data_IF_277203078822
#
_entry.id   IF_277203078822
#
_cell.length_a   1.000
_cell.length_b   1.000
_cell.length_c   1.000
_cell.angle_alpha   90.00
_cell.angle_beta   90.00
_cell.angle_gamma   90.00
#
_symmetry.space_group_name_H-M   'P 1'
#
loop_
_entity.id
_entity.type
_entity.pdbx_description
1 polymer ?
#
# COMPACT_ATOMS: atom_id res chain seq x y z
N UNK A 1 12.44 1.23 -11.10
CA UNK A 1 11.56 0.17 -10.08
C UNK A 1 11.53 -0.71 -9.95
N UNK A 2 11.53 -0.73 -8.37
CA UNK A 2 12.42 -1.76 -7.28
C UNK A 2 10.73 -2.84 -7.76
N UNK A 3 11.28 -4.11 -7.73
CA UNK A 3 10.19 -5.15 -7.60
C UNK A 3 10.05 -5.95 -6.10
N UNK A 4 8.92 -6.27 -5.50
CA UNK A 4 9.05 -6.89 -4.71
C UNK A 4 9.79 -8.49 -4.60
N UNK A 5 10.01 -8.81 -3.32
CA UNK A 5 10.56 -10.28 -3.52
C UNK A 5 9.53 -11.31 -3.45
N UNK A 6 8.68 -11.87 -4.47
CA UNK A 6 7.35 -12.96 -3.75
C UNK A 6 7.47 -14.08 -2.88
N UNK A 7 9.22 -14.68 -2.30
CA UNK A 7 9.18 -15.45 -1.29
C UNK A 7 9.02 -14.81 -0.30
N UNK A 8 9.67 -15.84 0.62
CA UNK A 8 10.03 -15.62 2.44
C UNK A 8 11.40 -14.71 2.31
N UNK A 9 11.46 -13.65 2.94
CA UNK A 9 12.47 -12.55 2.90
C UNK A 9 12.70 -12.78 4.32
N UNK A 10 13.95 -13.05 5.04
CA UNK A 10 14.09 -13.24 6.24
C UNK A 10 14.54 -11.95 6.95
N UNK A 11 14.69 -11.78 8.21
CA UNK A 11 14.28 -10.73 8.62
C UNK A 11 15.86 -10.13 8.50
N UNK A 12 15.64 -8.26 8.44
CA UNK A 12 16.92 -7.54 7.80
C UNK A 12 17.29 -7.63 6.56
N UNK A 13 16.58 -8.13 5.76
CA UNK A 13 17.39 -8.77 4.38
C UNK A 13 16.14 -7.88 3.65
N UNK A 14 16.73 -7.16 2.23
CA UNK A 14 15.99 -6.31 1.65
C UNK A 14 15.14 -7.23 0.82
N UNK A 15 13.33 -6.55 1.17
CA UNK A 15 12.08 -7.01 0.74
C UNK A 15 11.96 -6.80 -0.65
N UNK A 16 12.42 -6.02 -1.41
CA UNK A 16 12.86 -5.71 -2.96
C UNK A 16 13.93 -6.20 -3.66
N UNK A 17 13.70 -6.18 -5.36
CA UNK A 17 15.28 -6.60 -5.64
C UNK A 17 15.61 -5.01 -6.39
N UNK A 18 16.72 -4.99 -6.94
CA UNK A 18 17.26 -3.93 -7.52
C UNK A 18 16.28 -3.24 -8.48
N UNK A 19 16.20 -2.04 -8.71
CA UNK A 19 15.25 -1.25 -9.40
C UNK A 19 15.80 -1.89 -10.91
N UNK A 20 14.35 -1.72 -11.33
CA UNK A 20 14.39 -2.02 -12.83
C UNK A 20 13.63 -1.34 -13.88
N UNK A 21 13.80 -0.74 -14.97
CA UNK A 21 13.18 0.18 -15.87
C UNK A 21 11.85 -0.18 -16.01
N UNK A 22 10.76 0.35 -16.26
CA UNK A 22 9.60 -0.15 -16.96
C UNK A 22 10.39 0.19 -18.62
N UNK A 23 9.75 -0.81 -19.10
CA UNK A 23 9.96 -0.62 -21.01
C UNK A 23 8.44 -0.31 -21.51
N UNK A 24 7.19 -1.09 -21.13
CA UNK A 24 5.97 -0.90 -21.57
C UNK A 24 5.01 -1.45 -20.64
N UNK A 25 3.76 0.32 -21.05
CA UNK A 25 2.74 -0.33 -19.94
C UNK A 25 1.77 -1.08 -20.93
N UNK A 26 1.69 -2.44 -20.25
CA UNK A 26 1.00 -3.43 -21.32
C UNK A 26 -0.79 -3.04 -20.80
N UNK A 27 -1.61 -2.85 -19.33
CA UNK A 27 -2.25 -2.34 -19.27
C UNK A 27 -2.73 -1.41 -17.73
N UNK A 28 -3.44 -0.62 -17.43
CA UNK A 28 -3.80 -0.01 -16.16
C UNK A 28 -2.88 -0.52 -15.05
N UNK A 29 -2.79 -1.91 -14.96
CA UNK A 29 -2.17 -2.15 -13.52
C UNK A 29 -0.93 -2.68 -13.64
N UNK A 30 -0.60 -3.16 -15.26
CA UNK A 30 0.92 -4.53 -15.45
C UNK A 30 1.54 -3.82 -16.38
N UNK A 31 2.64 -3.66 -15.98
CA UNK A 31 4.20 -3.27 -16.61
C UNK A 31 4.82 -4.27 -17.25
N UNK A 32 5.97 -4.27 -18.35
CA UNK A 32 6.69 -4.92 -18.69
C UNK A 32 8.02 -4.67 -18.43
N UNK A 33 9.07 -4.85 -17.42
CA UNK A 33 9.82 -4.54 -17.09
C UNK A 33 11.33 -5.04 -17.61
N UNK A 34 12.79 -4.32 -18.14
CA UNK A 34 13.52 -4.55 -18.67
C UNK A 34 14.40 -6.01 -18.52
N UNK A 35 13.77 -6.59 -17.73
CA UNK A 35 14.13 -8.42 -17.74
C UNK A 35 12.76 -9.18 -18.57
N UNK A 36 12.12 -8.59 -19.42
CA UNK A 36 11.09 -9.17 -20.07
C UNK A 36 9.60 -10.07 -19.18
N UNK A 37 9.73 -9.61 -18.03
CA UNK A 37 8.37 -10.11 -17.22
C UNK A 37 7.48 -9.27 -17.04
N UNK A 38 6.23 -9.63 -16.90
CA UNK A 38 5.46 -8.49 -16.48
C UNK A 38 4.92 -8.06 -15.00
N UNK A 39 4.82 -7.54 -14.83
CA UNK A 39 4.81 -7.04 -12.84
C UNK A 39 3.24 -6.37 -12.86
N UNK A 40 2.63 -6.81 -11.76
CA UNK A 40 1.80 -6.01 -11.27
C UNK A 40 1.95 -4.72 -10.70
N UNK A 41 1.41 -3.31 -10.62
CA UNK A 41 1.79 -1.92 -9.79
C UNK A 41 1.96 -2.63 -8.79
N UNK A 42 0.81 -3.62 -7.48
CA UNK A 42 0.66 -3.99 -6.71
C UNK A 42 2.26 -4.29 -5.84
N UNK A 43 3.22 -4.76 -6.87
CA UNK A 43 4.34 -5.89 -6.89
C UNK A 43 5.35 -4.59 -7.13
N UNK A 44 4.83 -3.18 -7.29
CA UNK A 44 6.37 -2.78 -7.68
C UNK A 44 6.66 -1.31 -6.61
N UNK A 45 7.16 -0.41 -6.60
CA UNK A 45 7.82 0.63 -5.36
C UNK A 45 7.98 2.06 -6.20
N UNK A 46 7.94 2.98 -5.97
CA UNK A 46 8.88 4.18 -6.38
C UNK A 46 9.90 3.90 -5.78
N UNK A 47 10.90 4.31 -6.70
CA UNK A 47 12.40 4.30 -5.99
C UNK A 47 12.24 6.08 -6.13
N UNK A 48 12.88 5.87 -4.64
CA UNK A 48 13.78 7.43 -4.25
C UNK A 48 14.81 8.20 -4.68
N UNK A 49 15.62 6.93 -5.41
CA UNK A 49 16.98 7.07 -5.93
C UNK A 49 17.07 8.51 -6.86
N UNK A 50 17.96 9.70 -6.90
CA UNK A 50 17.59 10.36 -7.81
C UNK A 50 18.20 9.92 -9.38
N UNK A 51 17.08 9.98 -10.07
CA UNK A 51 17.32 9.22 -11.61
C UNK A 51 17.75 10.45 -12.46
N UNK A 52 19.55 10.10 -12.79
CA UNK A 52 19.79 10.82 -13.71
C UNK A 52 19.36 10.78 -14.59
N UNK A 53 18.21 12.28 -15.02
CA UNK A 53 17.23 12.44 -16.12
C UNK A 53 17.66 12.04 -17.63
N UNK A 54 17.21 11.06 -18.67
CA UNK A 54 16.74 11.98 -20.13
C UNK A 54 15.59 11.23 -20.05
N UNK A 55 14.60 11.25 -19.43
CA UNK A 55 13.39 10.59 -20.31
C UNK A 55 12.37 11.40 -19.76
N UNK A 56 11.32 12.38 -20.55
CA UNK A 56 10.72 13.03 -20.31
C UNK A 56 9.31 11.84 -20.11
N UNK A 57 8.80 11.75 -19.22
CA UNK A 57 7.57 11.29 -19.15
C UNK A 57 7.04 11.81 -17.72
N UNK A 58 6.05 13.16 -18.01
CA UNK A 58 5.19 13.55 -16.99
C UNK A 58 5.01 12.73 -15.54
N UNK A 59 5.82 13.95 -14.79
CA UNK A 59 5.46 13.93 -13.66
C UNK A 59 4.28 14.44 -12.90
N UNK A 60 3.94 13.14 -12.73
CA UNK A 60 2.22 13.49 -12.54
C UNK A 60 2.45 13.56 -10.99
N UNK A 61 2.71 15.23 -10.88
CA UNK A 61 2.16 15.88 -9.47
C UNK A 61 1.41 15.76 -8.88
N UNK A 62 1.71 14.55 -7.57
CA UNK A 62 0.48 13.83 -6.44
C UNK A 62 0.74 15.07 -5.48
N UNK A 63 0.82 16.45 -5.78
CA UNK A 63 -0.04 17.24 -4.64
C UNK A 63 -1.16 17.23 -4.11
N UNK A 64 -0.94 16.67 -3.11
CA UNK A 64 -2.21 16.32 -2.14
C UNK A 64 -3.13 17.92 -1.84
N UNK A 65 -3.45 18.12 -2.23
CA UNK A 65 -4.66 19.14 -2.41
C UNK A 65 -5.16 18.86 -1.25
N UNK A 66 -5.06 19.19 -0.48
CA UNK A 66 -6.35 19.29 1.00
C UNK A 66 -7.18 19.94 0.64
N UNK A 67 -7.93 19.51 -0.17
CA UNK A 67 -9.92 20.22 -0.33
C UNK A 67 -10.16 20.76 1.24
N UNK A 68 -10.30 22.41 1.23
CA UNK A 68 -11.23 22.21 2.24
C UNK A 68 -12.88 21.47 2.14
N UNK A 69 -13.30 20.78 3.06
CA UNK A 69 -14.48 19.89 3.29
C UNK A 69 -15.79 21.24 3.35
N UNK A 70 -16.84 21.06 2.12
CA UNK A 70 -17.54 22.11 2.33
C UNK A 70 -18.64 21.25 4.03
N UNK A 71 -19.09 22.33 4.65
CA UNK A 71 -20.02 21.89 6.02
C UNK A 71 -21.36 21.37 5.37
N UNK A 72 -21.21 19.90 6.01
CA UNK A 72 -22.59 18.96 5.89
C UNK A 72 -24.18 20.03 6.13
N UNK A 73 -25.15 19.58 5.16
CA UNK A 73 -26.28 20.06 5.26
C UNK A 73 -27.12 19.68 6.57
N UNK A 74 -27.71 20.50 7.10
CA UNK A 74 -28.74 20.05 8.31
C UNK A 74 -29.73 18.68 8.33
N UNK A 75 -29.54 17.84 8.96
CA UNK A 75 -30.35 16.40 9.27
C UNK A 75 -31.87 16.71 9.18
N UNK A 76 -32.23 15.87 8.77
CA UNK A 76 -33.72 15.19 9.50
C UNK A 76 -33.90 13.85 9.24
N UNK A 77 -34.19 13.47 10.71
CA UNK A 77 -34.75 12.40 11.46
C UNK A 77 -34.30 10.82 11.09
N UNK A 78 -34.26 10.68 12.86
CA UNK A 78 -33.82 9.33 13.24
C UNK A 78 -34.98 7.97 12.95
N UNK A 79 -35.24 6.83 13.33
CA UNK A 79 -34.01 6.24 14.16
C UNK A 79 -33.64 4.48 13.78
N UNK A 80 -32.62 4.31 13.68
CA UNK A 80 -32.18 3.38 15.03
C UNK A 80 -30.41 3.02 14.91
N UNK A 81 -30.34 2.44 16.13
CA UNK A 81 -28.84 2.33 16.23
C UNK A 81 -28.83 1.07 15.48
N UNK A 82 -27.02 1.39 15.15
CA UNK A 82 -25.78 0.41 15.68
C UNK A 82 -26.23 -0.50 16.62
N UNK A 83 -25.93 -2.14 16.22
CA UNK A 83 -24.93 -2.44 16.29
C UNK A 83 -24.62 -4.20 15.95
N UNK A 84 -23.33 -3.99 14.50
CA UNK A 84 -22.93 -4.84 13.87
C UNK A 84 -21.46 -4.61 14.74
N UNK A 85 -21.57 -4.88 16.53
CA UNK A 85 -21.07 -5.65 17.36
C UNK A 85 -20.24 -6.72 17.03
N UNK A 86 -19.47 -6.87 15.89
CA UNK A 86 -18.73 -8.25 15.96
C UNK A 86 -18.15 -8.66 17.29
N UNK A 87 -18.64 -9.19 18.36
CA UNK A 87 -18.26 -9.35 19.25
C UNK A 87 -17.12 -10.79 19.12
N UNK A 88 -15.83 -10.36 18.64
CA UNK A 88 -14.63 -10.80 18.50
C UNK A 88 -14.23 -10.98 20.48
N UNK A 89 -14.82 -11.97 21.02
CA UNK A 89 -14.65 -12.10 22.38
C UNK A 89 -13.45 -12.61 22.48
N UNK A 90 -12.18 -11.47 22.87
CA UNK A 90 -10.78 -10.87 23.21
C UNK A 90 -10.57 -12.28 24.00
N UNK A 91 -9.80 -13.12 24.03
CA UNK A 91 -9.22 -14.34 24.89
C UNK A 91 -8.09 -13.56 25.26
N UNK A 92 -8.12 -13.80 26.52
CA UNK A 92 -6.66 -12.88 27.20
C UNK A 92 -5.86 -13.40 26.75
N UNK A 93 -4.36 -13.00 26.78
CA UNK A 93 -3.14 -13.13 26.43
C UNK A 93 -2.58 -14.32 27.44
N UNK A 94 -2.08 -15.61 26.97
CA UNK A 94 -1.84 -16.60 27.74
C UNK A 94 -0.63 -16.69 28.47
N UNK A 95 -0.27 -15.54 29.36
CA UNK A 95 0.79 -15.43 29.92
C UNK A 95 0.51 -14.74 31.74
N UNK A 96 -0.89 -14.47 31.27
CA UNK A 96 -1.85 -14.27 33.01
C UNK A 96 -2.08 -15.65 33.65
N UNK A 97 -1.82 -16.48 32.94
CA UNK A 97 -2.02 -18.15 33.59
C UNK A 97 -0.64 -18.36 34.69
N UNK A 98 0.30 -18.19 34.31
CA UNK A 98 1.54 -18.65 35.38
C UNK A 98 2.12 -17.13 36.07
N UNK A 99 0.86 -16.31 36.87
CA UNK A 99 1.15 -15.84 38.13
C UNK A 99 1.01 -17.06 39.44
N UNK A 100 1.98 -17.34 39.78
CA UNK A 100 2.20 -18.45 40.98
C UNK A 100 1.95 -17.76 42.07
N UNK A 101 1.51 -18.07 42.96
CA UNK A 101 1.38 -17.75 44.08
C UNK A 101 2.48 -18.29 45.29
#
# INVERSE_FOLDING_TARGET
MPVRIPTHVPKAHPRFANPRQIVHKLGACTYLLSDGKNWRASHLTRSVAPVSESTDTDAVDLSFQFLPYPPPPPAPQAPEALQRVSTHLRRPPRWMKDCVT
#
